data_IF_551369221101
#
_entry.id   IF_551369221101
#
_cell.length_a   1.000
_cell.length_b   1.000
_cell.length_c   1.000
_cell.angle_alpha   90.00
_cell.angle_beta   90.00
_cell.angle_gamma   90.00
#
_symmetry.space_group_name_H-M   'P 1'
#
loop_
_entity.id
_entity.type
_entity.pdbx_description
1 polymer ?
#
# COMPACT_ATOMS: atom_id res chain seq x y z
N UNK A 1 6.05 -78.57 42.33
CA UNK A 1 7.96 -78.39 41.99
C UNK A 1 7.71 -77.30 40.74
N UNK A 2 7.85 -75.75 40.81
CA UNK A 2 7.69 -74.93 39.79
C UNK A 2 8.78 -75.98 38.45
N UNK A 3 7.98 -75.36 36.98
CA UNK A 3 8.46 -75.97 35.58
C UNK A 3 8.59 -74.48 35.29
N UNK A 4 10.02 -74.88 34.75
CA UNK A 4 10.70 -73.89 33.44
C UNK A 4 9.94 -73.83 32.38
N UNK A 5 9.83 -72.73 31.26
CA UNK A 5 9.09 -72.59 30.13
C UNK A 5 10.26 -73.23 29.10
N UNK A 6 9.31 -73.74 28.44
CA UNK A 6 10.15 -73.70 26.96
C UNK A 6 9.51 -72.25 25.78
N UNK A 7 10.58 -72.20 25.50
CA UNK A 7 10.06 -71.35 23.96
C UNK A 7 9.82 -72.04 22.94
N UNK A 8 8.71 -71.96 22.08
CA UNK A 8 8.45 -72.32 20.43
C UNK A 8 8.11 -70.40 20.00
N UNK A 9 8.65 -70.68 18.78
CA UNK A 9 8.53 -69.75 17.51
C UNK A 9 7.17 -70.01 16.78
N UNK A 10 6.51 -69.44 16.46
CA UNK A 10 5.65 -69.20 15.59
C UNK A 10 5.83 -68.29 14.13
N UNK A 11 5.67 -68.87 13.29
CA UNK A 11 5.84 -67.98 11.76
C UNK A 11 4.62 -67.24 11.44
N UNK A 12 4.12 -66.21 11.08
CA UNK A 12 3.55 -65.22 11.20
C UNK A 12 3.22 -64.96 9.43
N UNK A 13 2.40 -64.97 9.15
CA UNK A 13 2.29 -65.13 7.39
C UNK A 13 1.94 -63.91 6.62
N UNK A 14 2.79 -63.02 5.91
CA UNK A 14 2.27 -61.95 5.65
C UNK A 14 1.11 -61.86 4.65
N UNK A 15 0.29 -60.95 4.91
CA UNK A 15 -0.84 -60.78 3.73
C UNK A 15 -0.57 -59.40 3.32
N UNK A 16 -0.50 -59.02 2.29
CA UNK A 16 -0.01 -57.80 1.31
C UNK A 16 -1.71 -57.75 1.20
N UNK A 17 -1.98 -56.60 1.82
CA UNK A 17 -2.86 -55.77 1.12
C UNK A 17 -2.80 -54.16 0.19
N UNK A 18 -3.10 -54.64 -1.09
CA UNK A 18 -3.07 -53.55 -1.95
C UNK A 18 -4.00 -52.61 -1.39
N UNK A 19 -3.62 -51.24 -1.03
CA UNK A 19 -4.35 -50.31 -1.34
C UNK A 19 -4.23 -49.17 -2.48
N UNK A 20 -5.19 -49.35 -3.39
CA UNK A 20 -5.52 -48.40 -4.28
C UNK A 20 -5.91 -46.75 -4.09
N UNK A 21 -4.75 -46.49 -4.33
CA UNK A 21 -5.12 -44.99 -4.05
C UNK A 21 -5.80 -43.93 -5.13
N UNK A 22 -7.09 -43.97 -4.99
CA UNK A 22 -8.25 -43.03 -5.98
C UNK A 22 -7.81 -41.38 -5.52
N UNK A 23 -7.04 -41.17 -6.30
CA UNK A 23 -6.95 -39.68 -6.62
C UNK A 23 -8.38 -39.20 -7.79
N UNK A 24 -9.33 -39.04 -6.30
CA UNK A 24 -10.64 -38.25 -7.28
C UNK A 24 -9.67 -36.55 -7.93
N UNK A 25 -9.27 -36.87 -8.85
CA UNK A 25 -9.15 -35.09 -9.49
C UNK A 25 -10.40 -34.34 -9.56
N UNK A 26 -11.05 -33.53 -9.04
CA UNK A 26 -12.01 -32.61 -9.19
C UNK A 26 -11.60 -32.21 -10.93
N UNK A 27 -12.44 -32.48 -11.62
CA UNK A 27 -12.48 -31.53 -13.01
C UNK A 27 -12.17 -30.13 -13.01
N UNK A 28 -11.09 -29.75 -12.56
CA UNK A 28 -10.96 -27.89 -12.75
C UNK A 28 -11.53 -27.54 -14.15
N UNK A 29 -13.18 -26.85 -13.98
CA UNK A 29 -13.74 -26.60 -15.33
C UNK A 29 -12.36 -25.75 -15.90
N UNK A 30 -12.64 -25.01 -16.93
CA UNK A 30 -11.66 -23.82 -17.47
C UNK A 30 -12.11 -22.75 -16.78
N UNK A 31 -10.35 -22.22 -16.56
CA UNK A 31 -10.64 -20.81 -15.78
C UNK A 31 -12.00 -19.89 -16.29
N UNK A 32 -12.62 -19.62 -15.20
CA UNK A 32 -13.59 -18.56 -15.64
C UNK A 32 -12.68 -17.11 -16.26
N UNK A 33 -13.33 -16.48 -17.84
CA UNK A 33 -12.50 -15.53 -18.54
C UNK A 33 -12.77 -14.63 -17.72
N UNK A 34 -11.23 -14.20 -17.31
CA UNK A 34 -11.03 -12.99 -16.94
C UNK A 34 -11.99 -11.58 -17.14
N UNK A 35 -12.29 -10.92 -16.12
CA UNK A 35 -13.21 -10.01 -16.14
C UNK A 35 -12.60 -9.03 -16.40
N UNK A 36 -12.99 -8.07 -17.48
CA UNK A 36 -12.79 -6.84 -17.84
C UNK A 36 -12.26 -5.79 -17.05
N UNK A 37 -11.10 -5.30 -17.37
CA UNK A 37 -10.78 -4.24 -16.40
C UNK A 37 -11.44 -3.14 -16.30
N UNK A 38 -11.95 -2.49 -15.19
CA UNK A 38 -12.11 -0.94 -14.83
C UNK A 38 -11.46 0.08 -14.91
N UNK A 39 -12.16 0.71 -15.96
CA UNK A 39 -11.24 1.69 -16.54
C UNK A 39 -12.01 3.16 -16.24
N UNK A 40 -10.91 3.91 -15.78
CA UNK A 40 -11.16 5.21 -15.51
C UNK A 40 -11.53 6.01 -16.20
N UNK A 41 -12.59 6.72 -16.41
CA UNK A 41 -12.85 7.91 -17.60
C UNK A 41 -13.14 9.10 -17.05
N UNK A 42 -13.59 10.25 -17.84
CA UNK A 42 -13.71 11.73 -17.07
C UNK A 42 -15.25 11.53 -17.22
N UNK A 43 -16.02 10.81 -17.87
CA UNK A 43 -17.05 9.99 -17.49
C UNK A 43 -17.46 9.92 -16.02
N UNK A 44 -16.64 8.40 -15.72
CA UNK A 44 -16.96 8.24 -14.54
C UNK A 44 -16.65 8.76 -13.17
N UNK A 45 -15.45 9.86 -13.31
CA UNK A 45 -14.62 10.41 -12.57
C UNK A 45 -15.85 11.66 -12.58
N UNK A 46 -16.70 12.28 -13.00
CA UNK A 46 -18.07 13.45 -12.77
C UNK A 46 -18.97 12.46 -12.26
N UNK A 47 -19.20 11.10 -12.56
CA UNK A 47 -20.49 10.53 -11.57
C UNK A 47 -19.97 9.95 -10.26
N UNK A 48 -18.51 9.78 -10.27
CA UNK A 48 -18.05 9.62 -8.46
C UNK A 48 -17.80 10.74 -7.89
N UNK A 49 -17.55 12.04 -8.57
CA UNK A 49 -17.84 13.03 -7.67
C UNK A 49 -19.35 13.93 -7.77
N UNK A 50 -20.15 13.25 -8.54
CA UNK A 50 -21.37 13.95 -8.02
C UNK A 50 -21.92 12.95 -7.33
N UNK A 51 -21.72 12.00 -7.02
CA UNK A 51 -22.15 10.96 -5.70
C UNK A 51 -21.50 11.25 -4.60
N UNK A 52 -20.44 11.60 -4.94
CA UNK A 52 -19.36 12.02 -3.25
C UNK A 52 -19.80 13.07 -2.71
N UNK A 53 -20.27 13.67 -3.41
CA UNK A 53 -20.56 15.25 -3.63
C UNK A 53 -22.05 15.46 -3.56
N UNK A 54 -23.01 14.86 -2.72
CA UNK A 54 -24.27 15.63 -2.67
C UNK A 54 -24.36 16.98 -2.42
N UNK A 55 -24.53 18.09 -3.44
CA UNK A 55 -24.73 19.16 -2.57
C UNK A 55 -25.68 19.65 -1.27
N UNK A 56 -25.29 21.00 -1.00
CA UNK A 56 -25.76 21.39 0.43
C UNK A 56 -25.73 20.81 1.90
N UNK A 57 -23.97 20.06 2.00
CA UNK A 57 -23.71 20.23 3.18
C UNK A 57 -23.09 20.91 3.38
N UNK A 58 -22.98 21.34 5.30
CA UNK A 58 -22.23 22.37 5.83
C UNK A 58 -20.51 21.54 5.85
N UNK A 59 -19.69 22.88 5.76
CA UNK A 59 -18.52 22.54 5.37
C UNK A 59 -17.60 21.53 6.85
N UNK A 60 -17.53 20.62 6.09
CA UNK A 60 -16.90 19.75 6.91
C UNK A 60 -16.22 20.27 7.99
N UNK A 61 -15.82 19.23 9.19
CA UNK A 61 -14.86 19.07 10.29
C UNK A 61 -14.14 18.96 9.89
N UNK A 62 -12.48 19.85 9.48
CA UNK A 62 -11.47 19.59 8.92
C UNK A 62 -10.80 20.27 10.38
N UNK A 63 -9.74 19.44 11.24
CA UNK A 63 -8.90 19.94 12.22
C UNK A 63 -7.23 20.61 12.14
N UNK A 64 -7.34 21.99 11.44
CA UNK A 64 -5.57 22.60 11.90
C UNK A 64 -4.99 21.86 12.68
N UNK A 65 -3.66 21.70 12.36
CA UNK A 65 -2.71 21.60 14.10
C UNK A 65 -1.61 21.51 13.36
N UNK A 66 -0.71 22.39 14.70
CA UNK A 66 0.76 22.50 14.51
C UNK A 66 1.62 21.31 14.43
N UNK A 67 2.51 21.22 13.68
CA UNK A 67 3.70 20.19 13.43
C UNK A 67 4.36 20.55 13.84
N UNK A 68 5.16 19.76 15.13
CA UNK A 68 6.99 20.35 15.30
C UNK A 68 7.73 19.42 14.17
N UNK A 69 8.07 20.06 13.26
CA UNK A 69 9.16 19.95 12.26
C UNK A 69 10.53 19.97 12.54
N UNK A 70 10.64 18.34 12.61
CA UNK A 70 12.61 18.32 12.79
C UNK A 70 13.31 17.55 11.23
N UNK A 71 14.52 18.22 11.32
CA UNK A 71 15.07 17.88 10.19
C UNK A 71 15.68 16.53 10.25
N UNK A 72 15.83 15.60 9.48
CA UNK A 72 16.34 14.09 10.05
C UNK A 72 17.67 13.53 8.76
N UNK A 73 18.67 13.36 8.93
CA UNK A 73 19.55 12.69 7.65
C UNK A 73 19.17 11.14 7.91
N UNK A 74 19.18 11.15 6.43
CA UNK A 74 19.08 9.42 6.35
C UNK A 74 20.30 8.59 6.77
N UNK A 75 21.70 9.46 7.08
CA UNK A 75 22.69 8.72 7.24
C UNK A 75 24.11 9.19 6.87
N UNK A 76 25.13 8.38 7.34
CA UNK A 76 26.57 9.02 6.45
C UNK A 76 26.84 8.76 5.24
N UNK A 77 27.40 9.62 4.67
CA UNK A 77 27.51 9.54 3.29
C UNK A 77 27.93 8.43 2.29
N UNK A 78 28.74 7.50 3.27
CA UNK A 78 29.23 6.34 2.70
C UNK A 78 28.19 5.22 2.71
N UNK A 79 27.17 5.31 3.45
CA UNK A 79 26.25 4.39 4.13
C UNK A 79 25.36 4.70 3.11
N UNK A 80 24.70 5.89 2.29
CA UNK A 80 24.05 6.77 1.19
C UNK A 80 24.30 6.12 0.31
N UNK A 81 25.50 6.59 0.00
CA UNK A 81 26.41 5.78 -1.91
C UNK A 81 26.39 4.41 -2.13
N UNK A 82 26.22 3.64 -0.95
CA UNK A 82 25.58 2.02 -1.16
C UNK A 82 24.46 1.62 -1.33
N UNK A 83 23.19 2.26 -0.78
CA UNK A 83 22.35 1.91 -0.29
C UNK A 83 21.36 2.63 -1.53
N UNK A 84 22.00 3.73 -2.26
CA UNK A 84 21.19 4.64 -3.21
C UNK A 84 21.60 4.14 -4.71
N UNK A 85 20.75 3.47 -5.73
CA UNK A 85 21.39 3.60 -6.73
C UNK A 85 20.40 4.07 -8.15
N UNK A 86 20.81 5.49 -8.45
CA UNK A 86 19.98 6.56 -8.94
C UNK A 86 18.92 7.38 -8.30
N UNK A 87 19.38 7.56 -7.16
CA UNK A 87 18.86 8.32 -6.37
C UNK A 87 19.45 9.35 -5.72
N UNK A 88 18.95 10.40 -5.76
CA UNK A 88 19.37 11.26 -4.75
C UNK A 88 18.66 11.78 -3.54
N UNK A 89 19.18 11.99 -2.64
CA UNK A 89 18.46 12.18 -1.00
C UNK A 89 18.83 13.06 -0.80
N UNK A 90 17.27 14.25 -0.93
CA UNK A 90 16.84 15.61 -0.75
C UNK A 90 16.69 16.19 0.79
N UNK A 91 16.00 15.21 1.08
CA UNK A 91 16.08 16.24 2.45
C UNK A 91 14.88 14.90 3.40
N UNK A 92 14.79 14.88 4.51
CA UNK A 92 13.74 14.13 5.09
C UNK A 92 13.94 15.24 6.59
N UNK A 93 12.36 14.80 7.61
CA UNK A 93 11.74 15.58 8.53
C UNK A 93 11.49 14.39 9.13
N UNK A 94 11.42 14.57 10.67
CA UNK A 94 10.17 13.69 11.55
C UNK A 94 8.90 14.71 11.27
N UNK A 95 7.87 14.32 11.29
CA UNK A 95 6.63 15.37 11.73
C UNK A 95 6.12 14.43 13.07
N UNK A 96 5.71 16.14 14.23
CA UNK A 96 5.35 15.09 15.26
C UNK A 96 3.89 16.93 15.70
N UNK A 97 3.08 16.42 16.74
CA UNK A 97 1.97 17.09 17.04
C UNK A 97 1.80 16.37 18.24
N UNK A 98 1.11 17.10 19.56
CA UNK A 98 0.54 16.30 20.45
C UNK A 98 -0.68 16.09 20.31
N UNK A 99 -1.57 16.45 19.17
CA UNK A 99 -2.74 15.80 18.55
C UNK A 99 -2.68 13.96 18.45
N UNK A 100 -3.30 13.74 19.36
CA UNK A 100 -3.23 12.02 19.68
C UNK A 100 -3.88 11.30 18.11
N UNK A 101 -4.61 12.20 17.43
CA UNK A 101 -5.44 11.09 16.09
C UNK A 101 -4.44 11.91 14.92
N UNK A 102 -2.88 12.27 14.90
CA UNK A 102 -2.37 12.66 13.94
C UNK A 102 -1.25 11.77 14.26
N UNK A 103 -0.87 10.71 12.91
CA UNK A 103 -0.33 9.18 13.02
C UNK A 103 -0.72 8.32 12.15
N UNK A 104 -0.44 7.39 11.98
CA UNK A 104 -0.76 6.01 11.41
C UNK A 104 -0.97 6.35 9.65
N UNK A 105 -0.13 7.30 9.39
CA UNK A 105 0.03 7.45 8.01
C UNK A 105 0.43 6.49 7.03
N UNK A 106 -0.41 6.12 6.37
CA UNK A 106 -0.28 4.09 5.90
C UNK A 106 -0.21 4.68 3.79
N UNK A 107 -0.29 5.87 3.83
CA UNK A 107 -0.78 5.93 2.13
C UNK A 107 -0.60 7.32 1.86
N UNK A 108 0.19 7.73 0.55
CA UNK A 108 0.64 9.26 0.16
C UNK A 108 0.08 9.58 -1.16
N UNK A 109 -0.14 10.57 -1.74
CA UNK A 109 -0.19 11.11 -2.88
C UNK A 109 0.01 12.83 -2.79
N UNK A 110 0.38 13.24 -3.86
CA UNK A 110 0.72 14.90 -4.19
C UNK A 110 -0.54 15.74 -4.65
N UNK A 111 -1.55 16.75 -4.55
CA UNK A 111 -2.04 17.37 -4.87
C UNK A 111 -1.83 18.46 -6.06
N UNK A 112 -2.45 18.54 -6.69
CA UNK A 112 -2.16 19.42 -8.37
C UNK A 112 -1.44 20.86 -7.72
N UNK A 113 -1.49 21.45 -6.47
CA UNK A 113 -0.40 22.54 -6.11
C UNK A 113 0.86 22.07 -5.63
N UNK A 114 1.18 20.79 -5.60
CA UNK A 114 2.53 20.23 -4.96
C UNK A 114 2.55 19.61 -3.42
N UNK A 115 1.13 20.47 -3.05
CA UNK A 115 1.09 19.65 -1.25
C UNK A 115 0.82 18.35 -0.88
N UNK A 116 1.00 17.52 -0.03
CA UNK A 116 1.16 15.92 0.18
C UNK A 116 -0.24 15.63 0.58
N UNK A 117 -0.72 14.51 0.63
CA UNK A 117 -1.91 14.36 0.99
C UNK A 117 -1.75 12.76 1.53
N UNK A 118 -1.96 12.63 2.90
CA UNK A 118 -1.90 11.42 3.01
C UNK A 118 -2.83 10.82 3.69
N UNK A 119 -2.82 9.15 3.98
CA UNK A 119 -4.30 9.05 4.60
C UNK A 119 -3.62 7.83 5.67
N UNK A 120 -4.33 8.04 6.71
CA UNK A 120 -4.26 7.76 8.44
C UNK A 120 -5.14 6.10 7.86
N UNK A 121 -4.57 5.21 8.70
CA UNK A 121 -4.84 3.70 9.03
C UNK A 121 -6.44 3.66 10.66
N UNK A 122 -6.66 5.21 10.39
CA UNK A 122 -7.79 5.60 11.73
C UNK A 122 -8.70 6.48 10.89
N UNK A 123 -8.59 6.38 9.78
CA UNK A 123 -10.00 6.69 8.52
C UNK A 123 -9.94 8.02 8.36
N UNK A 124 -8.47 8.87 8.40
CA UNK A 124 -8.89 10.26 8.13
C UNK A 124 -8.20 10.82 6.30
N UNK A 125 -8.29 11.89 6.40
CA UNK A 125 -7.02 12.01 5.19
C UNK A 125 -6.49 13.05 6.20
N UNK A 126 -4.91 13.42 5.67
CA UNK A 126 -4.01 14.52 6.32
C UNK A 126 -3.21 15.64 5.51
N UNK A 127 -3.68 16.56 5.09
CA UNK A 127 -3.32 17.63 4.18
C UNK A 127 -2.02 18.10 4.98
N UNK A 128 -0.85 17.91 4.16
CA UNK A 128 0.51 18.61 4.53
C UNK A 128 1.25 19.49 3.61
N UNK A 129 0.88 20.70 3.99
CA UNK A 129 0.91 21.57 2.93
C UNK A 129 3.26 21.73 2.55
N UNK A 130 3.76 21.41 1.50
CA UNK A 130 4.57 21.05 1.52
C UNK A 130 5.14 21.95 0.07
N UNK A 131 6.06 22.89 0.69
CA UNK A 131 7.01 23.79 -0.37
C UNK A 131 7.72 22.71 -1.34
N UNK A 132 7.35 22.72 -2.68
CA UNK A 132 8.36 21.71 -3.28
C UNK A 132 9.59 22.38 -3.95
N UNK A 133 9.93 24.40 -3.88
CA UNK A 133 10.98 24.83 -4.47
C UNK A 133 12.16 24.85 -3.24
N UNK A 134 11.43 24.70 -1.97
CA UNK A 134 12.41 24.71 -0.68
C UNK A 134 12.83 23.18 -0.25
N UNK A 135 12.19 22.19 -0.75
CA UNK A 135 12.03 20.80 -0.63
C UNK A 135 11.95 20.71 1.17
N UNK A 136 10.84 21.78 1.68
CA UNK A 136 10.01 21.17 2.91
C UNK A 136 8.96 21.53 3.47
N UNK A 137 8.27 20.73 4.39
CA UNK A 137 7.21 20.68 4.59
C UNK A 137 6.88 21.49 6.04
N UNK A 138 5.92 22.19 5.78
CA UNK A 138 5.17 23.28 6.78
C UNK A 138 5.00 22.97 8.08
N UNK A 139 4.63 23.67 9.02
CA UNK A 139 4.65 23.58 10.20
C UNK A 139 3.27 23.41 10.75
N UNK A 140 2.29 23.10 9.63
CA UNK A 140 0.75 22.93 9.55
C UNK A 140 0.79 21.88 8.82
N UNK A 141 -0.70 21.24 9.27
CA UNK A 141 -1.62 20.02 8.52
C UNK A 141 -2.91 20.06 9.08
N UNK A 142 -3.65 19.57 8.24
CA UNK A 142 -4.98 19.45 8.18
C UNK A 142 -5.54 18.05 7.93
N UNK A 143 -6.73 17.93 9.29
CA UNK A 143 -7.06 16.48 8.96
C UNK A 143 -8.55 16.48 9.04
N UNK A 144 -9.24 15.29 8.06
CA UNK A 144 -10.15 15.03 7.84
C UNK A 144 -10.48 13.67 8.05
N UNK A 145 -11.50 13.13 8.70
CA UNK A 145 -12.25 11.97 8.26
C UNK A 145 -12.82 11.53 7.45
N UNK A 146 -12.32 10.58 7.46
CA UNK A 146 -13.24 10.26 5.92
C UNK A 146 -14.57 9.24 6.25
N UNK A 147 -15.73 10.00 5.45
CA UNK A 147 -17.13 9.29 5.69
C UNK A 147 -17.41 8.10 4.94
N UNK A 148 -18.28 7.55 5.44
CA UNK A 148 -19.17 6.48 4.27
C UNK A 148 -19.81 6.75 3.46
N UNK A 149 -20.78 6.16 2.74
CA UNK A 149 -21.99 6.67 1.46
C UNK A 149 -23.11 7.57 2.31
N UNK A 150 -23.28 7.29 3.58
CA UNK A 150 -24.31 7.94 3.98
C UNK A 150 -24.12 9.45 4.59
N UNK A 151 -22.94 9.90 4.58
CA UNK A 151 -22.05 10.79 5.28
C UNK A 151 -21.82 11.17 6.97
N UNK A 152 -21.53 9.37 7.29
CA UNK A 152 -20.85 9.67 8.66
C UNK A 152 -19.60 9.28 8.87
N UNK A 153 -18.68 9.92 9.64
CA UNK A 153 -17.55 9.34 9.96
C UNK A 153 -17.27 7.85 10.03
N UNK A 154 -16.42 7.08 9.38
CA UNK A 154 -15.67 5.77 9.36
C UNK A 154 -15.17 5.56 11.18
N UNK A 155 -15.76 4.73 11.78
CA UNK A 155 -15.74 5.01 12.81
C UNK A 155 -15.08 3.23 13.24
N UNK A 156 -14.19 2.84 14.17
CA UNK A 156 -13.81 1.55 14.44
C UNK A 156 -12.91 1.09 13.27
N UNK A 157 -11.66 0.31 13.87
CA UNK A 157 -10.96 -0.65 12.74
C UNK A 157 -11.48 -1.20 11.67
N UNK A 158 -12.76 -2.03 11.96
CA UNK A 158 -13.05 -3.10 10.33
C UNK A 158 -13.67 -1.77 9.70
N UNK A 159 -14.09 -0.49 9.67
CA UNK A 159 -14.51 0.26 8.71
C UNK A 159 -13.35 1.36 8.21
N UNK A 160 -12.62 1.56 9.21
CA UNK A 160 -11.50 2.89 9.13
C UNK A 160 -10.05 2.47 9.03
N UNK A 161 -9.94 0.84 8.80
CA UNK A 161 -8.24 0.85 8.35
C UNK A 161 -8.21 1.25 6.85
N UNK A 162 -7.97 2.27 7.10
CA UNK A 162 -6.72 2.89 5.56
C UNK A 162 -5.68 2.79 5.31
N UNK A 163 -5.01 2.18 4.16
CA UNK A 163 -3.83 1.67 4.07
C UNK A 163 -3.06 2.26 2.07
N UNK A 164 -4.10 2.79 1.12
CA UNK A 164 -3.21 2.75 0.19
C UNK A 164 -4.14 3.69 0.07
N UNK A 165 -3.66 4.94 -0.66
CA UNK A 165 -4.13 6.31 -1.49
C UNK A 165 -3.83 6.40 -2.76
N UNK A 166 -4.61 6.93 -3.81
CA UNK A 166 -4.39 7.34 -5.42
C UNK A 166 -5.10 8.71 -5.50
N UNK A 167 -4.69 9.23 -5.85
CA UNK A 167 -5.02 10.90 -5.96
C UNK A 167 -5.57 10.90 -7.91
N UNK A 168 -6.62 10.78 -8.47
CA UNK A 168 -6.45 11.82 -9.93
C UNK A 168 -7.96 12.26 -10.25
N UNK A 169 -7.71 13.62 -10.75
CA UNK A 169 -8.58 14.54 -11.41
C UNK A 169 -9.76 14.56 -10.39
N UNK A 170 -8.76 14.83 -9.13
CA UNK A 170 -9.50 15.45 -7.99
C UNK A 170 -9.66 14.14 -6.89
N UNK A 171 -10.01 12.92 -7.89
CA UNK A 171 -10.90 11.89 -6.99
C UNK A 171 -9.98 11.50 -5.55
N UNK A 172 -9.81 11.20 -5.07
CA UNK A 172 -8.85 10.14 -3.77
C UNK A 172 -9.64 8.76 -3.82
N UNK A 173 -8.89 7.68 -4.38
CA UNK A 173 -9.11 6.38 -3.97
C UNK A 173 -8.25 5.63 -2.64
N UNK A 174 -9.21 5.42 -1.98
CA UNK A 174 -8.66 4.98 -0.53
C UNK A 174 -8.65 3.47 -0.23
N UNK A 175 -7.71 2.53 -0.17
CA UNK A 175 -7.99 1.48 0.10
C UNK A 175 -8.40 0.90 1.56
N UNK A 176 -8.96 -0.27 1.91
CA UNK A 176 -9.40 -0.28 3.59
C UNK A 176 -8.70 -2.15 3.99
N UNK A 177 -8.47 -2.04 5.21
CA UNK A 177 -8.12 -3.45 5.62
C UNK A 177 -9.35 -3.74 6.14
N UNK A 178 -9.47 -5.28 7.05
CA UNK A 178 -10.37 -6.16 7.48
C UNK A 178 -11.93 -5.89 6.34
N UNK A 179 -12.90 -4.85 6.45
CA UNK A 179 -13.50 -4.49 4.92
C UNK A 179 -12.96 -4.28 4.10
N UNK A 180 -12.24 -5.41 3.40
CA UNK A 180 -11.52 -5.12 2.45
C UNK A 180 -11.74 -4.97 1.13
N UNK A 181 -11.43 -3.35 0.57
CA UNK A 181 -12.46 -2.80 -0.22
C UNK A 181 -11.47 -1.17 -1.06
N UNK A 182 -12.04 -0.65 -1.97
CA UNK A 182 -11.60 0.60 -2.25
C UNK A 182 -12.89 1.34 -2.39
N UNK A 183 -12.75 2.41 -2.40
CA UNK A 183 -13.56 3.54 -1.76
C UNK A 183 -13.20 4.96 -2.58
N UNK A 184 -13.80 5.67 -3.52
CA UNK A 184 -13.58 6.96 -3.81
C UNK A 184 -14.37 8.23 -3.52
N UNK A 185 -13.73 9.21 -3.30
CA UNK A 185 -13.78 10.31 -2.69
C UNK A 185 -13.42 11.64 -3.37
N UNK A 186 -14.63 12.04 -4.25
CA UNK A 186 -14.81 13.64 -4.41
C UNK A 186 -14.12 14.85 -3.84
N UNK A 187 -12.45 14.72 -3.10
CA UNK A 187 -11.62 15.55 -2.73
C UNK A 187 -11.38 16.81 -2.69
N UNK A 188 -11.26 16.94 -4.32
CA UNK A 188 -11.15 18.56 -4.09
C UNK A 188 -12.77 19.65 -4.37
N UNK A 189 -13.39 18.74 -4.37
CA UNK A 189 -14.69 19.34 -4.52
C UNK A 189 -15.10 19.26 -2.98
N UNK A 190 -15.59 18.46 -2.21
CA UNK A 190 -15.55 18.45 -0.75
C UNK A 190 -14.53 18.26 -0.07
N UNK A 191 -13.37 18.15 0.14
CA UNK A 191 -12.56 17.78 1.32
C UNK A 191 -12.82 16.69 1.91
N UNK A 192 -13.19 17.42 3.27
CA UNK A 192 -13.55 16.14 4.55
C UNK A 192 -14.93 16.06 4.29
N UNK A 193 -15.46 16.49 3.34
CA UNK A 193 -17.33 16.73 3.33
C UNK A 193 -17.28 15.74 2.31
N UNK A 194 -16.06 15.17 1.41
CA UNK A 194 -16.56 13.86 0.24
C UNK A 194 -17.40 12.43 1.50
N UNK A 195 -18.43 11.67 0.34
CA UNK A 195 -19.31 10.62 0.69
C UNK A 195 -17.95 9.26 0.49
N UNK A 196 -18.06 8.79 0.97
CA UNK A 196 -17.65 7.29 -0.02
C UNK A 196 -18.84 6.67 -1.27
N UNK A 197 -17.98 6.45 -2.67
CA UNK A 197 -18.57 5.96 -3.28
C UNK A 197 -17.63 4.69 -3.20
N UNK A 198 -18.25 3.05 -3.06
CA UNK A 198 -17.50 2.02 -3.84
C UNK A 198 -17.45 1.86 -5.09
N UNK A 199 -15.87 1.76 -5.25
CA UNK A 199 -15.37 1.34 -6.57
C UNK A 199 -15.30 -0.69 -6.22
N UNK A 200 -14.38 -0.72 -6.03
CA UNK A 200 -13.93 -2.27 -5.52
C UNK A 200 -14.66 -3.06 -3.92
N UNK A 201 -14.58 -4.29 -4.08
CA UNK A 201 -15.00 -5.00 -2.69
C UNK A 201 -13.68 -6.05 -3.60
N UNK A 202 -13.39 -6.64 -2.60
CA UNK A 202 -11.68 -8.07 -2.46
C UNK A 202 -12.62 -8.95 -1.46
N UNK A 203 -12.68 -9.62 -2.40
CA UNK A 203 -13.07 -11.23 -1.82
C UNK A 203 -11.87 -11.73 -0.89
N UNK A 204 -12.18 -12.40 0.57
CA UNK A 204 -11.14 -13.04 1.30
C UNK A 204 -10.49 -14.51 0.39
N UNK A 205 -10.70 -14.45 -1.05
CA UNK A 205 -10.04 -15.09 -2.08
C UNK A 205 -10.04 -14.78 -3.47
N UNK A 206 -9.10 -13.87 -3.72
CA UNK A 206 -9.76 -13.43 -4.97
C UNK A 206 -9.08 -13.89 -6.40
N UNK A 207 -9.82 -13.75 -7.27
CA UNK A 207 -9.35 -14.56 -8.95
C UNK A 207 -8.04 -14.12 -8.91
N UNK A 208 -7.09 -15.26 -8.73
CA UNK A 208 -5.65 -15.09 -9.24
C UNK A 208 -4.92 -15.19 -8.49
N UNK A 209 -5.40 -15.07 -7.30
CA UNK A 209 -4.03 -15.68 -5.76
C UNK A 209 -4.80 -17.10 -5.54
N UNK A 210 -3.64 -18.19 -5.25
CA UNK A 210 -3.90 -18.79 -5.15
C UNK A 210 -3.71 -19.33 -3.12
N UNK A 211 -4.14 -18.52 -2.40
CA UNK A 211 -4.51 -18.44 -1.13
C UNK A 211 -5.59 -17.41 -0.71
N UNK A 212 -5.81 -17.18 0.33
CA UNK A 212 -6.78 -16.41 1.00
C UNK A 212 -5.76 -15.10 1.47
N UNK A 213 -6.81 -13.88 1.40
CA UNK A 213 -6.14 -12.61 2.15
C UNK A 213 -6.22 -12.62 3.88
N UNK A 214 -5.58 -12.04 4.61
CA UNK A 214 -5.51 -11.98 5.79
C UNK A 214 -6.49 -10.71 6.29
N UNK A 215 -7.10 -10.26 7.08
CA UNK A 215 -7.40 -9.65 7.53
C UNK A 215 -6.72 -7.91 7.69
N UNK A 216 -5.57 -8.76 8.12
CA UNK A 216 -4.47 -7.34 8.18
C UNK A 216 -3.41 -7.71 7.22
N UNK A 217 -4.01 -8.11 5.85
CA UNK A 217 -2.36 -7.76 4.90
C UNK A 217 -3.48 -7.74 3.34
N UNK A 218 -4.12 -6.73 3.46
CA UNK A 218 -5.12 -5.74 2.74
C UNK A 218 -4.54 -5.56 1.31
N UNK A 219 -5.17 -4.33 0.67
CA UNK A 219 -5.23 -3.35 -0.23
C UNK A 219 -3.82 -2.38 0.19
N UNK A 220 -2.61 -2.49 0.26
CA UNK A 220 -1.50 -1.47 0.48
C UNK A 220 -1.17 -0.40 -0.68
N UNK A 221 -0.66 -0.85 -1.59
CA UNK A 221 -0.27 -0.06 -3.00
C UNK A 221 -1.88 0.06 -3.61
N UNK A 222 -2.25 1.17 -4.08
CA UNK A 222 -2.47 1.78 -4.93
C UNK A 222 -2.20 2.86 -5.96
N UNK A 223 -2.32 2.15 -7.24
CA UNK A 223 -1.88 2.87 -8.52
C UNK A 223 -2.65 3.26 -9.78
N UNK A 224 -2.82 4.15 -10.47
CA UNK A 224 -3.67 3.88 -11.50
C UNK A 224 -2.61 4.19 -12.96
N UNK A 225 -2.64 2.96 -13.90
CA UNK A 225 -1.86 2.68 -14.79
C UNK A 225 -2.54 2.55 -15.96
N UNK A 226 -2.50 2.70 -16.74
CA UNK A 226 -3.26 3.03 -18.28
C UNK A 226 -4.96 2.74 -18.00
N UNK A 227 -5.33 3.97 -16.98
CA UNK A 227 -6.21 4.20 -16.72
C UNK A 227 -6.88 3.05 -16.08
N UNK A 228 -6.43 2.00 -15.62
CA UNK A 228 -6.79 0.92 -14.74
C UNK A 228 -6.00 1.00 -13.40
N UNK A 229 -7.30 0.57 -11.90
CA UNK A 229 -6.83 1.21 -10.98
C UNK A 229 -6.21 -0.50 -10.58
N UNK A 230 -4.81 -0.31 -10.18
CA UNK A 230 -4.30 -1.11 -9.98
C UNK A 230 -4.06 -1.58 -8.00
N UNK A 231 -4.36 -2.94 -7.73
CA UNK A 231 -4.14 -2.99 -6.45
C UNK A 231 -2.83 -4.21 -5.87
N UNK A 232 -2.12 -3.14 -5.18
CA UNK A 232 -0.94 -4.13 -4.39
C UNK A 232 -1.16 -4.85 -3.14
N UNK A 233 -0.45 -6.08 -2.86
CA UNK A 233 -0.80 -6.82 -1.36
C UNK A 233 0.37 -6.60 -0.70
N UNK A 234 0.63 -6.37 0.99
CA UNK A 234 1.53 -7.03 1.28
C UNK A 234 1.63 -8.56 1.87
N UNK A 235 2.83 -8.67 0.62
CA UNK A 235 2.44 -10.21 0.84
C UNK A 235 3.46 -11.10 -0.62
N UNK A 236 3.95 -11.89 -0.14
CA UNK A 236 4.95 -12.57 -1.20
C UNK A 236 3.92 -14.21 -1.46
N UNK A 237 3.92 -13.96 -2.96
CA UNK A 237 3.93 -15.38 -3.56
C UNK A 237 4.45 -16.04 -4.30
N UNK A 238 5.10 -16.83 -4.63
CA UNK A 238 6.64 -17.45 -5.45
C UNK A 238 7.66 -16.21 -5.21
N UNK A 239 7.85 -15.85 -4.25
CA UNK A 239 8.90 -14.28 -3.99
C UNK A 239 8.42 -13.17 -4.88
N UNK A 240 7.48 -13.17 -5.58
CA UNK A 240 7.09 -11.66 -6.18
C UNK A 240 5.96 -10.82 -5.11
N UNK A 241 5.80 -9.97 -5.44
CA UNK A 241 4.78 -9.02 -4.80
C UNK A 241 3.22 -9.18 -5.39
N UNK A 242 1.93 -9.85 -5.04
CA UNK A 242 0.80 -9.44 -5.71
C UNK A 242 0.35 -8.12 -6.04
N UNK A 243 0.08 -8.37 -7.57
CA UNK A 243 -0.59 -6.77 -8.22
C UNK A 243 -1.81 -7.40 -8.95
N UNK A 244 -2.74 -7.16 -8.28
CA UNK A 244 -4.03 -7.13 -9.43
C UNK A 244 -4.70 -5.76 -10.13
N UNK A 245 -5.58 -6.22 -10.60
CA UNK A 245 -6.53 -5.07 -10.71
C UNK A 245 -8.36 -4.66 -10.73
N UNK A 246 -8.81 -3.48 -10.29
CA UNK A 246 -9.86 -3.54 -10.25
C UNK A 246 -10.85 -4.14 -11.56
N UNK A 247 -12.19 -4.98 -11.25
CA UNK A 247 -12.96 -5.27 -12.59
C UNK A 247 -14.01 -4.43 -12.68
N UNK A 248 -14.62 -4.66 -13.85
CA UNK A 248 -15.85 -3.74 -14.50
C UNK A 248 -16.71 -4.47 -13.28
N UNK A 249 -17.34 -5.60 -12.84
CA UNK A 249 -17.69 -6.02 -12.10
C UNK A 249 -17.64 -5.77 -10.37
N UNK A 250 -16.69 -4.79 -10.51
CA UNK A 250 -17.07 -4.25 -8.61
C UNK A 250 -15.78 -5.12 -7.69
N UNK A 251 -15.06 -6.06 -8.59
CA UNK A 251 -13.97 -7.22 -8.02
C UNK A 251 -12.03 -6.30 -8.32
N UNK A 252 -11.18 -7.68 -7.57
CA UNK A 252 -10.16 -7.18 -8.19
C UNK A 252 -9.55 -9.02 -8.24
N UNK A 253 -8.88 -8.88 -9.59
CA UNK A 253 -8.19 -9.53 -10.30
C UNK A 253 -7.01 -9.78 -10.31
N UNK A 254 -6.12 -10.73 -9.60
CA UNK A 254 -4.37 -10.97 -9.48
C UNK A 254 -4.30 -11.79 -10.76
N UNK A 255 -5.47 -11.98 -11.93
CA UNK A 255 -4.85 -13.28 -12.74
C UNK A 255 -3.65 -12.51 -13.74
N UNK A 256 -3.85 -11.29 -13.71
CA UNK A 256 -2.80 -10.72 -15.20
C UNK A 256 -1.50 -11.24 -14.49
N UNK A 257 -0.91 -11.64 -13.43
CA UNK A 257 0.48 -12.35 -13.44
C UNK A 257 1.52 -11.12 -13.93
N UNK A 258 1.29 -9.88 -13.89
CA UNK A 258 2.03 -8.97 -13.81
C UNK A 258 2.82 -8.56 -12.50
N UNK A 259 2.89 -9.51 -11.41
CA UNK A 259 3.30 -8.95 -10.35
C UNK A 259 4.80 -8.61 -10.39
N UNK A 260 5.44 -7.59 -9.12
CA UNK A 260 6.64 -7.62 -9.10
C UNK A 260 7.75 -7.37 -8.34
N UNK A 261 8.60 -7.73 -8.72
CA UNK A 261 9.66 -8.49 -8.11
C UNK A 261 9.87 -7.79 -7.08
N UNK A 262 9.82 -8.21 -6.01
CA UNK A 262 9.58 -8.57 -4.75
C UNK A 262 10.66 -8.34 -3.76
N UNK A 263 12.39 -9.18 -4.59
CA UNK A 263 13.44 -9.60 -3.97
C UNK A 263 13.30 -10.20 -2.34
N UNK A 264 12.10 -10.78 -1.88
CA UNK A 264 11.87 -10.73 -0.53
C UNK A 264 11.54 -9.73 0.42
N UNK A 265 11.36 -8.70 -0.49
CA UNK A 265 10.60 -7.39 0.94
C UNK A 265 9.24 -7.04 0.21
N UNK A 266 8.16 -7.72 0.73
CA UNK A 266 6.76 -6.94 0.60
C UNK A 266 6.10 -5.93 -0.09
N UNK A 267 5.85 -5.43 -0.69
CA UNK A 267 4.88 -4.18 -1.40
C UNK A 267 3.79 -3.76 -0.32
N UNK A 268 4.54 -2.39 -0.32
CA UNK A 268 4.00 -0.97 0.83
C UNK A 268 3.09 -0.23 0.00
N UNK A 269 3.89 0.00 -1.15
CA UNK A 269 3.25 1.43 -1.35
C UNK A 269 3.76 1.34 -2.98
N UNK A 270 2.82 1.92 -4.05
CA UNK A 270 3.08 2.07 -5.75
C UNK A 270 2.52 3.94 -5.86
N UNK A 271 3.21 4.17 -7.13
CA UNK A 271 2.53 5.26 -7.40
C UNK A 271 3.06 5.24 -9.04
N UNK A 272 2.49 5.66 -9.89
CA UNK A 272 2.61 5.94 -11.55
C UNK A 272 3.25 7.33 -11.61
N UNK A 273 3.95 7.48 -12.67
CA UNK A 273 4.48 8.91 -13.45
C UNK A 273 5.33 8.65 -14.72
N UNK A 274 4.62 9.03 -16.17
CA UNK A 274 4.78 9.38 -17.00
C UNK A 274 5.24 8.03 -17.83
N UNK A 275 4.78 6.69 -17.46
CA UNK A 275 4.85 5.74 -18.20
C UNK A 275 5.91 4.79 -16.57
N UNK A 276 5.98 4.97 -15.64
CA UNK A 276 7.04 4.31 -14.79
C UNK A 276 6.54 4.06 -13.55
N UNK A 277 6.46 2.66 -13.39
CA UNK A 277 5.51 2.52 -12.31
C UNK A 277 6.68 2.20 -10.47
N UNK A 278 6.60 3.04 -9.71
CA UNK A 278 7.21 3.41 -8.85
C UNK A 278 6.93 2.09 -7.40
N UNK A 279 7.01 1.43 -7.03
CA UNK A 279 7.25 0.49 -5.81
C UNK A 279 7.91 0.70 -4.25
N UNK A 280 7.20 0.82 -3.58
CA UNK A 280 7.87 1.08 -2.34
C UNK A 280 7.61 -0.58 -1.20
N UNK A 281 8.94 -0.41 -1.02
CA UNK A 281 8.53 -1.86 -0.13
C UNK A 281 9.28 -2.59 1.28
N UNK A 282 9.05 -2.71 2.18
CA UNK A 282 9.35 -2.99 3.40
C UNK A 282 9.30 -4.56 3.92
N UNK A 283 10.63 -4.68 4.61
CA UNK A 283 10.45 -6.32 5.38
C UNK A 283 10.61 -5.32 6.98
N UNK A 284 10.56 -5.75 7.82
CA UNK A 284 10.92 -5.72 9.57
C UNK A 284 11.33 -6.88 9.86
N UNK A 285 12.65 -7.05 11.00
CA UNK A 285 13.26 -7.84 12.02
C UNK A 285 13.17 -7.94 12.81
N UNK A 286 12.12 -8.77 12.92
CA UNK A 286 11.74 -8.74 14.60
C UNK A 286 12.75 -8.45 15.64
N UNK A 287 13.71 -9.53 15.45
CA UNK A 287 15.17 -9.46 16.27
C UNK A 287 15.56 -8.43 16.45
N UNK A 288 16.06 -7.78 15.75
CA UNK A 288 16.91 -6.65 15.43
C UNK A 288 16.28 -5.06 15.59
N UNK A 289 14.93 -5.38 15.53
CA UNK A 289 14.21 -4.56 15.33
C UNK A 289 14.69 -3.42 14.41
N UNK A 290 14.89 -4.01 13.15
CA UNK A 290 14.83 -3.02 12.11
C UNK A 290 14.26 -3.40 10.46
N UNK A 291 13.65 -2.07 9.83
CA UNK A 291 13.51 -1.99 8.82
C UNK A 291 14.55 -1.84 7.51
N UNK A 292 13.76 -2.86 6.82
CA UNK A 292 14.63 -2.60 5.38
C UNK A 292 13.44 -2.23 4.64
N UNK A 293 14.34 -1.19 3.09
CA UNK A 293 13.45 -0.90 2.45
C UNK A 293 13.60 -0.56 1.08
N UNK A 294 13.13 -1.18 0.54
CA UNK A 294 13.51 -0.80 -0.92
C UNK A 294 12.60 0.09 -2.20
N UNK A 295 13.37 1.00 -3.11
CA UNK A 295 12.33 1.68 -3.88
C UNK A 295 12.98 0.61 -5.24
N UNK A 296 11.53 0.86 -6.16
CA UNK A 296 11.85 -0.10 -7.49
C UNK A 296 11.28 0.77 -8.21
N UNK A 297 11.50 0.90 -9.58
CA UNK A 297 10.71 1.38 -10.95
C UNK A 297 10.38 0.09 -11.49
N UNK A 298 9.62 0.10 -12.64
CA UNK A 298 9.31 -1.13 -13.21
C UNK A 298 8.70 -0.08 -14.49
N UNK A 299 9.30 0.09 -15.72
CA UNK A 299 9.43 0.42 -16.94
C UNK A 299 9.39 -0.45 -17.88
N UNK A 300 8.61 -0.52 -19.02
CA UNK A 300 8.55 -1.46 -20.49
C UNK A 300 9.01 -2.95 -20.17
N UNK A 301 8.42 -3.08 -18.66
CA UNK A 301 8.53 -4.59 -18.25
C UNK A 301 9.80 -4.74 -17.80
N UNK A 302 10.44 -4.25 -17.48
CA UNK A 302 11.89 -4.04 -17.18
C UNK A 302 12.03 -3.51 -15.33
N UNK A 303 12.23 -4.04 -14.48
CA UNK A 303 12.18 -3.63 -13.20
C UNK A 303 14.17 -3.39 -12.62
N UNK A 304 14.08 -2.30 -11.96
CA UNK A 304 15.61 -1.73 -11.81
C UNK A 304 15.16 -1.36 -10.29
N UNK A 305 15.49 -1.91 -8.95
CA UNK A 305 16.10 -0.76 -7.28
C UNK A 305 16.63 -0.29 -7.55
N UNK A 306 16.33 1.31 -7.14
CA UNK A 306 16.92 2.84 -7.59
C UNK A 306 17.20 2.72 -5.91
N UNK A 307 16.80 2.12 -4.44
CA UNK A 307 17.43 2.21 -3.56
C UNK A 307 17.17 0.94 -2.81
N UNK A 308 18.19 0.28 -1.84
CA UNK A 308 18.25 -0.78 -0.67
C UNK A 308 18.63 -0.46 0.30
N UNK A 309 17.76 0.48 1.13
CA UNK A 309 18.53 0.94 2.46
C UNK A 309 18.07 -0.24 3.66
N UNK A 310 19.35 -0.21 4.63
CA UNK A 310 19.21 -0.95 5.94
C UNK A 310 19.55 0.05 7.14
N UNK A 311 19.73 -0.40 8.21
CA UNK A 311 20.86 -0.38 9.16
C UNK A 311 22.09 0.05 8.23
N UNK A 312 22.73 0.93 8.93
CA UNK A 312 22.78 2.13 10.09
C UNK A 312 22.10 3.20 9.43
N UNK A 313 21.55 3.35 8.34
CA UNK A 313 20.71 4.61 7.89
C UNK A 313 19.33 4.66 8.45
N UNK A 314 18.96 5.60 9.08
CA UNK A 314 17.71 6.07 9.97
C UNK A 314 16.62 5.88 9.07
N UNK A 315 15.85 4.63 9.63
CA UNK A 315 14.75 3.66 8.62
C UNK A 315 13.60 3.73 9.47
N UNK A 316 12.53 4.03 9.64
CA UNK A 316 11.22 3.49 10.28
C UNK A 316 10.68 2.78 9.52
N UNK A 317 9.07 2.81 9.92
CA UNK A 317 7.63 1.73 9.07
C UNK A 317 7.58 2.74 7.81
N UNK A 318 8.23 3.03 6.62
CA UNK A 318 7.70 3.69 5.38
C UNK A 318 6.86 2.15 4.82
N UNK A 319 5.55 3.22 4.71
CA UNK A 319 4.76 2.52 4.08
C UNK A 319 4.15 2.69 2.84
N UNK A 320 3.98 4.47 2.75
CA UNK A 320 3.89 5.39 1.52
C UNK A 320 4.81 6.04 0.84
N UNK A 321 4.11 6.13 -0.62
CA UNK A 321 5.34 6.94 -1.71
C UNK A 321 4.15 7.21 -2.54
N UNK A 322 4.62 8.42 -2.93
CA UNK A 322 4.27 9.50 -3.55
C UNK A 322 5.04 10.07 -5.30
N UNK A 323 4.89 10.07 -6.28
CA UNK A 323 6.18 10.04 -7.23
C UNK A 323 5.36 11.86 -8.30
N UNK A 324 6.29 13.13 -7.99
CA UNK A 324 6.00 14.38 -8.22
C UNK A 324 7.33 14.33 -9.98
N UNK A 325 6.63 14.04 -10.86
CA UNK A 325 7.82 14.57 -12.26
C UNK A 325 8.19 16.04 -12.20
N UNK A 326 9.40 16.13 -12.38
CA UNK A 326 9.56 17.67 -12.59
C UNK A 326 9.67 18.41 -14.00
N UNK A 327 10.27 19.16 -14.24
CA UNK A 327 10.09 19.85 -15.88
C UNK A 327 11.36 19.25 -16.26
N UNK A 328 12.33 19.32 -15.58
CA UNK A 328 13.48 18.74 -15.74
C UNK A 328 14.22 17.37 -16.68
N UNK A 329 12.60 16.23 -16.20
CA UNK A 329 12.80 14.95 -16.48
C UNK A 329 13.13 14.12 -15.71
N UNK A 330 13.48 14.96 -14.32
CA UNK A 330 13.67 13.90 -13.18
C UNK A 330 12.49 13.71 -12.03
N UNK A 331 12.23 12.21 -11.18
CA UNK A 331 11.05 12.15 -10.73
C UNK A 331 11.27 12.46 -9.43
N UNK A 332 10.68 13.34 -8.19
CA UNK A 332 10.84 13.35 -6.83
C UNK A 332 10.18 12.35 -6.12
N UNK A 333 10.69 11.63 -5.43
CA UNK A 333 9.92 10.74 -4.57
C UNK A 333 9.74 11.24 -2.92
N UNK A 334 8.49 10.99 -3.10
CA UNK A 334 8.04 11.11 -1.82
C UNK A 334 8.17 9.68 -0.79
N UNK A 335 8.66 9.18 0.20
CA UNK A 335 8.03 8.49 0.84
C UNK A 335 7.92 8.71 2.33
N UNK A 336 6.70 8.23 3.13
CA UNK A 336 6.12 8.06 4.79
C UNK A 336 6.02 7.35 5.24
N UNK A 337 6.24 7.79 6.62
CA UNK A 337 6.55 6.34 7.70
C UNK A 337 5.58 6.59 8.66
N UNK A 338 4.77 5.43 8.80
CA UNK A 338 3.96 5.34 10.00
C UNK A 338 4.53 5.65 11.02
N UNK A 339 3.60 5.99 12.24
CA UNK A 339 4.17 5.76 13.31
C UNK A 339 3.91 4.75 14.30
N UNK A 340 2.86 4.29 14.20
CA UNK A 340 1.30 2.99 14.56
C UNK A 340 0.69 3.82 15.94
N UNK A 341 0.81 4.94 15.85
CA UNK A 341 0.95 5.63 17.16
C UNK A 341 1.46 5.03 18.44
N UNK A 342 3.11 4.71 17.80
CA UNK A 342 3.71 4.31 19.27
C UNK A 342 5.00 4.98 18.93
N UNK A 343 5.30 5.33 20.63
CA UNK A 343 6.35 6.26 20.96
C UNK A 343 7.90 6.04 20.80
N UNK A 344 7.63 4.29 20.19
CA UNK A 344 9.02 3.75 19.67
C UNK A 344 9.21 4.23 17.83
N UNK A 345 8.21 4.66 17.10
CA UNK A 345 8.40 5.03 15.86
C UNK A 345 8.15 6.13 15.40
N UNK A 346 8.31 6.83 14.26
CA UNK A 346 7.95 8.10 14.19
C UNK A 346 7.36 7.96 12.61
N UNK A 347 6.69 9.44 12.56
CA UNK A 347 6.24 10.20 11.00
C UNK A 347 7.23 10.56 11.12
N UNK A 348 8.00 10.06 9.64
CA UNK A 348 9.22 10.52 8.89
C UNK A 348 8.65 10.57 7.53
N UNK A 349 9.22 12.04 7.15
CA UNK A 349 8.79 12.07 5.64
C UNK A 349 10.07 12.37 4.55
N UNK A 350 10.28 11.46 3.82
CA UNK A 350 12.08 11.53 3.21
C UNK A 350 11.44 12.25 1.53
N UNK A 351 12.71 12.67 0.83
CA UNK A 351 12.56 13.10 -0.33
C UNK A 351 13.74 12.59 -1.01
N UNK A 352 13.28 12.17 -1.90
CA UNK A 352 14.52 11.64 -3.01
C UNK A 352 13.93 12.59 -4.53
N UNK A 353 15.11 12.13 -5.44
CA UNK A 353 15.12 12.92 -6.88
C UNK A 353 16.17 11.83 -7.47
N UNK A 354 15.63 11.44 -8.94
CA UNK A 354 16.29 10.48 -9.43
C UNK A 354 17.42 11.61 -10.27
N UNK A 355 18.08 10.10 -10.16
CA UNK A 355 19.43 11.07 -10.86
C UNK A 355 19.17 10.62 -12.32
N UNK A 356 19.05 11.60 -13.45
CA UNK A 356 18.64 11.84 -14.63
C UNK A 356 18.99 10.28 -15.10
N UNK A 357 17.50 9.72 -16.06
CA UNK A 357 17.39 8.39 -16.15
C UNK A 357 18.03 8.36 -17.53
N UNK A 358 19.46 7.88 -18.02
CA UNK A 358 20.08 8.19 -19.47
C UNK A 358 19.34 6.93 -20.10
#
# INVERSE_FOLDING_TARGET
>A
MRRMPRSRLLSGLLVGILLGACTAGSPSGPPAPEAAPWVYTPEKAREIADQSCPGSEPAGFAMSVLLNVQPVDLGKAADKAKALDGLIFRGGWSLDTSLASFGGLSGLDILPGGDLLAVSDAGALVHLPFDQAALEPQTQATLTYLKDQDGDMLTGKAEGDAEGLQLRDGIAFVSFERNHRIEAYGYERCGGNARAVRIASMDPRPAGLDRGISQNSGAEALAMVDDSLLVGLETLVGGQGPLGRVTEDGGVSFSANDWVNAEGTPLVGADEAEGRLYTLHRAYNPLTRQNTIAIRVREGGESRTLAFMRAPLTLDNFEAVAVWPLETGEHRIFILSDNNFSDNQRTLLYVFETEGLS
#
